data_IF_493084311141
#
_entry.id   IF_493084311141
#
_cell.length_a   1.000
_cell.length_b   1.000
_cell.length_c   1.000
_cell.angle_alpha   90.00
_cell.angle_beta   90.00
_cell.angle_gamma   90.00
#
_symmetry.space_group_name_H-M   'P 1'
#
loop_
_entity.id
_entity.type
_entity.pdbx_description
1 polymer ?
#
# COMPACT_ATOMS: atom_id res chain seq x y z
N UNK A 1 22.44 7.06 8.90
CA UNK A 1 20.90 7.55 8.35
C UNK A 1 20.39 5.48 8.21
N UNK A 2 21.14 4.60 7.54
CA UNK A 2 20.56 2.97 7.18
C UNK A 2 20.48 2.70 8.77
N UNK A 3 21.35 2.80 9.51
CA UNK A 3 21.58 2.55 11.32
C UNK A 3 20.27 2.60 11.67
N UNK A 4 20.12 4.19 11.69
CA UNK A 4 18.39 5.10 12.45
C UNK A 4 17.59 4.45 12.18
N UNK A 5 17.15 4.10 10.59
CA UNK A 5 16.30 3.18 9.89
C UNK A 5 15.95 1.83 10.18
N UNK A 6 17.19 1.09 10.52
CA UNK A 6 16.82 -0.19 11.09
C UNK A 6 16.84 -0.32 12.52
N UNK A 7 16.98 0.51 13.13
CA UNK A 7 16.86 0.75 14.97
C UNK A 7 14.97 1.10 14.95
N UNK A 8 14.56 1.76 14.25
CA UNK A 8 13.10 2.58 14.15
C UNK A 8 12.32 1.39 13.52
N UNK A 9 12.80 0.74 12.86
CA UNK A 9 11.94 -0.20 12.42
C UNK A 9 12.20 -1.67 13.11
N UNK A 10 13.08 -2.27 14.07
CA UNK A 10 13.29 -2.92 14.93
C UNK A 10 12.45 -2.46 16.36
N UNK A 11 12.59 -1.26 16.47
CA UNK A 11 11.15 -0.97 17.76
C UNK A 11 9.98 -0.90 17.03
N UNK A 12 9.51 -0.81 15.81
CA UNK A 12 7.82 -1.58 15.80
C UNK A 12 7.64 -2.90 15.49
N UNK A 13 8.88 -3.70 15.30
CA UNK A 13 8.60 -4.96 15.17
C UNK A 13 8.41 -5.55 16.82
N UNK A 14 9.17 -4.57 17.91
CA UNK A 14 9.10 -5.46 19.10
C UNK A 14 7.45 -4.85 19.59
N UNK A 15 7.01 -3.53 19.25
CA UNK A 15 5.45 -3.51 19.19
C UNK A 15 4.74 -4.04 18.81
N UNK A 16 4.99 -4.84 17.83
CA UNK A 16 4.03 -5.78 17.14
C UNK A 16 4.25 -7.19 17.52
N UNK A 17 5.21 -7.58 18.20
CA UNK A 17 5.26 -8.91 18.57
C UNK A 17 4.38 -8.67 20.05
N UNK A 18 4.58 -7.61 20.93
CA UNK A 18 3.78 -7.02 22.22
C UNK A 18 2.90 -6.72 22.14
N UNK A 19 1.92 -6.14 20.98
CA UNK A 19 0.74 -6.18 21.33
C UNK A 19 -0.06 -7.38 20.62
N UNK A 20 0.64 -8.34 20.29
CA UNK A 20 0.15 -9.91 19.87
C UNK A 20 0.53 -10.98 20.74
N UNK A 21 1.02 -10.07 22.33
CA UNK A 21 1.40 -11.06 23.16
C UNK A 21 -0.34 -11.24 24.01
N UNK A 22 -0.05 -12.49 24.95
CA UNK A 22 -1.29 -12.61 26.24
C UNK A 22 -0.82 -13.26 27.26
N UNK A 23 -0.90 -12.67 28.19
CA UNK A 23 -1.66 -11.56 28.18
C UNK A 23 -0.53 -9.91 27.66
N UNK A 24 -1.23 -9.07 27.21
CA UNK A 24 -0.54 -8.00 26.83
C UNK A 24 0.13 -7.14 27.58
N UNK A 25 1.46 -6.62 27.66
CA UNK A 25 2.55 -5.47 28.21
C UNK A 25 1.78 -3.94 28.56
N UNK A 26 2.18 -3.63 29.48
CA UNK A 26 1.60 -1.88 29.99
C UNK A 26 1.03 -1.52 28.66
N UNK A 27 0.23 -0.32 28.85
CA UNK A 27 -0.02 0.59 27.06
C UNK A 27 1.19 1.33 27.32
N UNK A 28 1.98 1.78 28.65
CA UNK A 28 3.00 2.90 28.41
C UNK A 28 4.57 2.46 27.91
N UNK A 29 4.73 0.83 28.66
CA UNK A 29 5.60 0.08 27.37
C UNK A 29 5.92 0.25 26.30
N UNK A 30 4.86 0.03 25.32
CA UNK A 30 4.50 -0.01 24.28
C UNK A 30 4.40 1.17 23.50
N UNK A 31 3.97 2.45 24.10
CA UNK A 31 3.81 3.61 23.77
C UNK A 31 5.35 4.15 23.84
N UNK A 32 6.32 4.37 25.17
CA UNK A 32 7.55 4.40 25.31
C UNK A 32 8.26 3.92 23.74
N UNK A 33 8.01 2.57 23.47
CA UNK A 33 9.54 1.88 22.36
C UNK A 33 8.83 2.60 20.72
N UNK A 34 7.15 2.50 21.31
CA UNK A 34 7.29 3.57 20.16
C UNK A 34 7.42 5.11 19.48
N UNK A 35 7.31 5.31 20.86
CA UNK A 35 7.57 7.00 20.55
C UNK A 35 9.55 6.91 20.31
N UNK A 36 10.49 6.44 20.55
CA UNK A 36 12.05 6.10 20.54
C UNK A 36 11.66 5.60 19.04
N UNK A 37 10.96 4.45 18.37
CA UNK A 37 10.61 4.60 17.49
C UNK A 37 10.63 5.77 16.55
N UNK A 38 9.86 6.47 16.35
CA UNK A 38 9.59 7.69 15.66
C UNK A 38 10.60 9.01 15.99
N UNK A 39 11.11 8.53 17.26
CA UNK A 39 12.69 9.87 17.03
C UNK A 39 14.11 9.03 16.17
N UNK A 40 13.88 7.74 16.09
CA UNK A 40 15.17 7.22 15.20
C UNK A 40 14.43 7.51 13.53
N UNK A 41 12.76 7.22 13.70
CA UNK A 41 12.41 7.43 12.23
C UNK A 41 12.75 8.95 11.84
N UNK A 42 12.58 10.10 12.60
CA UNK A 42 12.81 11.39 12.10
C UNK A 42 14.50 11.71 12.03
N UNK A 43 14.71 11.49 12.89
CA UNK A 43 16.72 10.97 12.58
C UNK A 43 17.32 10.67 11.12
N UNK A 44 16.74 9.22 10.87
CA UNK A 44 16.73 8.61 9.61
C UNK A 44 16.15 9.95 8.23
N UNK A 45 14.93 10.33 8.22
CA UNK A 45 14.46 10.96 7.49
C UNK A 45 14.71 12.88 7.31
N UNK A 46 15.93 12.99 8.33
CA UNK A 46 16.48 14.07 8.62
C UNK A 46 17.72 13.89 7.70
N UNK A 47 18.59 13.06 8.31
CA UNK A 47 19.90 12.61 6.89
C UNK A 47 19.63 12.15 5.70
N UNK A 48 18.25 11.73 5.75
CA UNK A 48 17.87 11.29 4.25
C UNK A 48 17.85 12.27 3.60
N UNK A 49 16.90 13.83 3.81
CA UNK A 49 17.16 15.02 3.27
C UNK A 49 18.20 15.62 3.36
N UNK A 50 18.99 15.59 3.91
CA UNK A 50 20.42 16.48 3.97
C UNK A 50 21.15 15.84 2.68
N UNK A 51 21.27 14.67 2.97
CA UNK A 51 22.07 13.43 1.80
C UNK A 51 21.21 14.19 0.40
N UNK A 52 19.88 13.96 0.33
CA UNK A 52 19.26 14.38 -0.93
C UNK A 52 19.51 15.93 -1.39
N UNK A 53 19.89 16.68 -0.50
CA UNK A 53 20.10 18.22 -0.65
C UNK A 53 21.27 19.00 -1.25
N UNK A 54 22.32 17.87 -1.43
CA UNK A 54 23.40 17.94 -1.87
C UNK A 54 23.52 17.28 -3.13
N UNK A 55 24.45 18.40 -4.32
CA UNK A 55 23.69 18.47 -5.74
C UNK A 55 24.93 17.76 -6.09
N UNK A 56 25.64 16.89 -5.47
CA UNK A 56 26.67 15.40 -6.41
C UNK A 56 26.37 14.41 -5.22
N UNK A 57 25.30 13.37 -5.45
CA UNK A 57 24.55 12.55 -4.50
C UNK A 57 26.06 11.21 -5.50
N UNK A 58 26.73 10.50 -4.90
CA UNK A 58 27.37 9.45 -5.54
C UNK A 58 26.58 8.11 -5.34
N UNK A 59 26.70 7.00 -6.61
CA UNK A 59 26.11 5.82 -6.91
C UNK A 59 26.05 5.12 -5.41
N UNK A 60 27.05 5.44 -4.37
CA UNK A 60 26.59 4.49 -3.19
C UNK A 60 26.22 5.18 -1.70
N UNK A 61 26.18 6.44 -2.21
CA UNK A 61 24.59 7.55 -1.38
C UNK A 61 23.61 7.29 -1.91
N UNK A 62 23.21 6.93 -2.83
CA UNK A 62 21.62 6.77 -3.48
C UNK A 62 21.43 5.42 -2.95
N UNK A 63 22.31 4.26 -3.18
CA UNK A 63 21.91 2.62 -2.21
C UNK A 63 21.82 2.79 -0.82
N UNK A 64 22.48 3.65 0.27
CA UNK A 64 21.69 4.53 1.01
C UNK A 64 20.45 5.00 1.36
N UNK A 65 20.36 5.62 0.62
CA UNK A 65 19.21 6.10 0.38
C UNK A 65 17.83 4.84 -0.03
N UNK A 66 17.86 4.45 -1.04
CA UNK A 66 17.37 2.78 -1.19
C UNK A 66 17.39 2.09 0.16
N UNK A 67 18.32 1.72 0.27
CA UNK A 67 18.27 1.10 1.68
C UNK A 67 17.18 1.64 2.54
N UNK A 68 17.36 2.57 3.33
CA UNK A 68 16.94 3.70 4.64
C UNK A 68 15.45 3.37 3.83
N UNK A 69 15.08 3.84 3.07
CA UNK A 69 13.37 4.45 2.26
C UNK A 69 12.74 2.80 2.50
N UNK A 70 13.42 1.56 1.87
CA UNK A 70 13.02 0.22 2.54
C UNK A 70 12.73 -0.47 3.53
N UNK A 71 13.73 0.41 4.82
CA UNK A 71 13.18 0.11 5.74
C UNK A 71 12.40 0.58 6.15
N UNK A 72 11.65 2.05 6.36
CA UNK A 72 10.89 3.07 6.98
C UNK A 72 10.02 2.84 5.91
N UNK A 73 9.35 2.04 5.35
CA UNK A 73 8.04 1.89 4.67
C UNK A 73 7.60 1.04 5.66
N UNK A 74 7.87 -0.31 5.67
CA UNK A 74 7.63 -0.86 6.79
C UNK A 74 6.96 -0.25 8.26
N UNK A 75 8.12 0.36 8.61
CA UNK A 75 7.96 1.23 9.49
C UNK A 75 6.69 2.25 9.66
N UNK A 76 6.62 3.33 9.01
CA UNK A 76 5.43 3.76 8.64
C UNK A 76 4.12 3.00 8.73
N UNK A 77 4.03 2.34 7.86
CA UNK A 77 2.38 0.89 8.51
C UNK A 77 2.70 0.45 10.06
N UNK A 78 3.62 -0.45 9.93
CA UNK A 78 3.38 -0.64 11.70
C UNK A 78 3.19 -0.10 12.82
N UNK A 79 4.10 1.21 12.57
CA UNK A 79 3.82 2.37 13.79
C UNK A 79 2.64 2.89 13.73
N UNK A 80 1.48 2.66 12.59
CA UNK A 80 0.25 3.33 12.64
C UNK A 80 -0.52 2.08 13.02
N UNK A 81 -0.74 0.95 12.91
CA UNK A 81 -0.91 -0.28 13.87
C UNK A 81 -1.08 -0.39 14.92
N UNK A 82 0.47 -0.19 15.45
CA UNK A 82 0.55 0.20 16.76
C UNK A 82 -0.18 1.10 17.70
N UNK A 83 -0.57 2.30 17.28
CA UNK A 83 -0.86 3.27 17.42
C UNK A 83 -2.15 3.85 17.47
N UNK A 84 -3.19 2.61 16.37
CA UNK A 84 -4.33 1.98 16.54
C UNK A 84 -4.90 1.53 17.66
N UNK A 85 -3.94 0.15 17.77
CA UNK A 85 -3.97 -0.86 19.10
C UNK A 85 -4.02 0.29 20.47
N UNK A 86 -3.01 1.21 20.25
CA UNK A 86 -2.75 2.14 22.06
C UNK A 86 -3.60 2.84 22.46
N UNK A 87 -4.64 3.43 20.76
CA UNK A 87 -5.96 4.16 20.85
C UNK A 87 -6.68 3.31 21.22
N UNK A 88 -6.98 2.18 20.83
CA UNK A 88 -8.25 0.94 20.81
C UNK A 88 -8.47 1.06 22.48
N UNK A 89 -7.22 0.66 22.94
CA UNK A 89 -7.12 0.17 24.68
C UNK A 89 -7.12 1.46 25.59
N UNK A 90 -6.47 2.52 24.97
CA UNK A 90 -6.91 4.22 26.10
C UNK A 90 -8.08 3.78 26.49
N UNK A 91 -8.62 4.07 27.50
CA UNK A 91 -9.89 4.38 28.54
C UNK A 91 -10.24 5.86 28.72
N UNK A 92 -9.00 6.61 28.23
CA UNK A 92 -9.24 8.49 28.61
C UNK A 92 -9.52 8.80 27.03
N UNK A 93 -11.13 9.47 27.23
CA UNK A 93 -11.35 10.03 25.95
C UNK A 93 -10.62 11.91 26.20
N UNK A 94 -9.40 11.80 26.15
CA UNK A 94 -8.64 12.77 25.78
C UNK A 94 -7.91 12.52 24.49
N UNK A 95 -8.15 13.11 23.59
CA UNK A 95 -8.02 13.20 21.94
C UNK A 95 -6.76 13.78 22.05
N UNK A 96 -5.85 12.08 22.19
CA UNK A 96 -4.24 12.17 21.44
C UNK A 96 -4.39 12.44 20.03
N UNK A 97 -3.68 13.38 19.80
CA UNK A 97 -3.65 13.91 18.85
C UNK A 97 -3.36 12.69 17.96
N UNK A 98 -3.91 11.73 17.36
CA UNK A 98 -2.75 10.82 16.58
C UNK A 98 -2.39 11.43 15.97
N UNK A 99 -0.65 10.28 15.91
CA UNK A 99 0.11 10.49 15.37
C UNK A 99 -0.37 9.37 14.20
N UNK A 100 -1.38 10.24 13.40
CA UNK A 100 -2.22 9.38 12.24
C UNK A 100 -0.70 9.50 10.89
N UNK A 101 0.24 9.07 11.20
CA UNK A 101 1.07 8.92 9.65
C UNK A 101 -0.45 8.44 8.72
N UNK A 102 -0.39 8.76 7.78
CA UNK A 102 -1.63 8.75 6.87
C UNK A 102 -1.15 7.60 5.64
N UNK A 103 -1.58 7.52 5.03
CA UNK A 103 -0.79 6.12 3.65
C UNK A 103 -0.15 7.57 2.95
N UNK A 104 0.24 8.93 3.10
CA UNK A 104 0.93 9.91 2.40
C UNK A 104 1.97 9.04 2.56
N UNK A 105 2.65 8.79 3.71
CA UNK A 105 3.88 8.87 4.31
C UNK A 105 4.70 7.78 3.32
N UNK A 106 3.67 6.53 3.75
CA UNK A 106 4.09 5.38 2.38
C UNK A 106 4.08 5.59 1.63
N UNK A 107 3.30 6.57 0.22
CA UNK A 107 3.16 6.76 -1.00
C UNK A 107 4.25 7.60 -1.01
N UNK A 108 4.69 8.39 -0.48
CA UNK A 108 6.07 9.44 -0.79
C UNK A 108 7.40 8.66 -0.54
N UNK A 109 7.32 8.13 0.47
CA UNK A 109 8.31 7.05 0.76
C UNK A 109 8.60 5.77 -0.71
N UNK A 110 7.62 5.42 -1.35
CA UNK A 110 7.52 3.89 -2.48
C UNK A 110 7.53 5.12 -3.77
N UNK A 111 7.51 6.51 -3.53
CA UNK A 111 7.81 7.12 -4.72
C UNK A 111 8.90 7.11 -4.90
N UNK A 112 9.49 8.04 -3.95
CA UNK A 112 10.46 8.33 -3.53
C UNK A 112 11.46 7.27 -3.92
N UNK A 113 11.89 6.07 -3.68
CA UNK A 113 12.16 4.86 -4.07
C UNK A 113 12.27 4.81 -5.41
N UNK A 114 11.37 4.43 -5.86
CA UNK A 114 11.16 4.59 -7.52
C UNK A 114 11.84 5.63 -8.40
N UNK A 115 11.62 6.77 -7.97
CA UNK A 115 12.81 7.91 -8.83
C UNK A 115 13.93 7.30 -8.46
N UNK A 116 14.60 7.25 -6.89
CA UNK A 116 15.86 7.22 -6.86
C UNK A 116 16.45 5.99 -7.78
N UNK A 117 15.76 4.82 -8.02
CA UNK A 117 16.08 3.93 -8.92
C UNK A 117 16.13 3.91 -10.57
N UNK A 118 15.22 4.85 -10.65
CA UNK A 118 15.02 5.53 -12.16
C UNK A 118 16.20 6.22 -12.35
N UNK A 119 16.84 7.08 -11.95
CA UNK A 119 17.84 8.02 -11.48
C UNK A 119 18.99 7.31 -11.69
N UNK A 120 19.26 6.12 -11.06
CA UNK A 120 20.31 4.84 -11.09
C UNK A 120 20.43 4.60 -12.50
N UNK A 121 19.54 4.01 -12.55
CA UNK A 121 19.22 2.92 -13.87
C UNK A 121 20.00 4.11 -15.18
N UNK A 122 19.12 4.87 -15.37
CA UNK A 122 19.80 6.51 -16.03
C UNK A 122 21.06 6.59 -16.30
N UNK A 123 21.97 7.22 -15.34
CA UNK A 123 23.18 7.31 -15.17
C UNK A 123 24.07 6.39 -15.29
N UNK A 124 23.50 5.22 -14.94
CA UNK A 124 24.50 3.78 -15.55
C UNK A 124 24.67 3.78 -16.85
N UNK A 125 23.67 4.11 -17.91
CA UNK A 125 23.29 4.02 -19.61
C UNK A 125 23.93 5.10 -19.79
N UNK A 126 24.31 6.20 -19.25
CA UNK A 126 25.78 7.40 -19.56
C UNK A 126 26.56 6.92 -19.62
N UNK A 127 27.15 5.58 -18.62
CA UNK A 127 28.94 5.78 -18.29
C UNK A 127 29.10 4.55 -19.17
N UNK A 128 28.78 3.93 -19.89
CA UNK A 128 29.57 2.87 -20.41
C UNK A 128 30.25 2.90 -21.47
N UNK A 129 31.65 2.91 -21.67
CA UNK A 129 32.29 2.68 -23.20
C UNK A 129 31.86 1.40 -23.85
N UNK A 130 31.78 1.16 -25.45
CA UNK A 130 32.03 0.08 -25.60
C UNK A 130 33.09 -1.38 -25.51
N UNK A 131 32.84 -2.02 -24.50
CA UNK A 131 33.52 -3.43 -24.68
C UNK A 131 32.90 -4.33 -24.26
N UNK A 132 32.52 -5.19 -24.63
CA UNK A 132 31.89 -6.70 -24.30
C UNK A 132 33.12 -7.82 -24.24
N UNK A 133 33.20 -8.21 -23.04
CA UNK A 133 34.11 -9.68 -23.21
C UNK A 133 33.22 -10.62 -22.15
N UNK A 134 32.18 -11.82 -22.48
CA UNK A 134 31.86 -12.45 -22.01
C UNK A 134 32.78 -13.06 -21.32
N UNK A 135 32.70 -13.82 -20.54
CA UNK A 135 32.77 -15.14 -19.33
C UNK A 135 31.96 -16.05 -18.60
N UNK A 136 31.01 -16.76 -18.89
CA UNK A 136 30.68 -17.84 -19.00
C UNK A 136 30.85 -18.36 -17.64
N UNK A 137 30.47 -18.31 -16.33
CA UNK A 137 30.62 -19.03 -15.18
C UNK A 137 29.05 -19.13 -14.52
N UNK A 138 28.50 -20.41 -15.11
CA UNK A 138 27.13 -20.74 -13.90
C UNK A 138 27.69 -20.59 -11.90
N UNK A 139 26.85 -20.08 -11.33
CA UNK A 139 27.33 -20.14 -10.06
C UNK A 139 25.99 -19.52 -9.24
N UNK A 140 25.78 -20.04 -8.06
CA UNK A 140 24.26 -20.61 -7.26
C UNK A 140 23.89 -19.17 -6.62
N UNK A 141 22.35 -18.80 -7.05
CA UNK A 141 22.07 -17.66 -5.80
C UNK A 141 20.82 -18.12 -4.98
N UNK A 142 21.05 -19.13 -4.18
CA UNK A 142 19.79 -19.13 -3.31
C UNK A 142 18.11 -18.99 -4.21
N UNK A 143 18.11 -20.42 -4.69
CA UNK A 143 16.95 -20.95 -4.95
C UNK A 143 16.92 -21.34 -3.02
N UNK A 144 15.96 -20.48 -2.50
CA UNK A 144 15.08 -21.24 -1.42
C UNK A 144 14.16 -21.66 -2.18
N UNK A 145 14.19 -23.61 -2.49
CA UNK A 145 13.79 -24.09 -2.30
C UNK A 145 13.48 -24.69 -1.13
N UNK A 146 11.85 -24.49 -0.61
CA UNK A 146 11.54 -24.09 0.25
C UNK A 146 10.23 -23.65 0.47
N UNK A 147 9.21 -23.97 -0.18
CA UNK A 147 7.82 -23.99 0.04
C UNK A 147 7.19 -24.48 -1.51
N UNK A 148 6.52 -25.56 -1.36
CA UNK A 148 5.65 -25.90 -2.52
C UNK A 148 4.51 -25.18 -2.23
N UNK A 149 4.06 -24.88 -0.81
CA UNK A 149 2.97 -24.40 0.06
C UNK A 149 2.74 -23.13 -0.66
N UNK A 150 1.28 -22.45 -1.60
CA UNK A 150 0.81 -21.25 -1.79
C UNK A 150 0.87 -20.18 -1.06
N UNK A 151 1.47 -19.02 -1.32
CA UNK A 151 1.62 -17.82 -0.43
C UNK A 151 0.53 -17.69 0.81
N UNK A 152 0.48 -17.42 1.55
CA UNK A 152 -0.72 -16.80 2.62
C UNK A 152 -1.57 -15.55 1.76
N UNK A 153 -1.06 -15.47 0.74
CA UNK A 153 -2.32 -14.56 0.14
C UNK A 153 -3.20 -15.49 -0.59
N UNK A 154 -2.85 -16.22 -1.17
CA UNK A 154 -2.97 -16.94 -2.09
C UNK A 154 -4.55 -18.37 -1.73
N UNK A 155 -3.63 -18.86 -0.55
CA UNK A 155 -4.56 -19.35 0.81
C UNK A 155 -5.41 -18.61 1.76
N UNK A 156 -5.45 -17.26 1.49
CA UNK A 156 -6.55 -16.49 2.14
C UNK A 156 -7.94 -16.82 2.12
N UNK A 157 -8.88 -16.95 3.19
CA UNK A 157 -10.12 -17.27 3.33
C UNK A 157 -11.16 -16.39 2.58
N UNK A 158 -10.45 -14.98 1.76
CA UNK A 158 -10.96 -14.01 1.24
C UNK A 158 -11.22 -13.94 0.11
N UNK A 159 -9.57 -15.03 -0.42
CA UNK A 159 -10.05 -15.33 -1.83
C UNK A 159 -10.51 -15.27 -2.54
N UNK A 160 -10.99 -16.35 -2.23
CA UNK A 160 -12.49 -17.13 -3.27
C UNK A 160 -13.63 -15.95 -3.31
N UNK A 161 -14.30 -15.50 -2.37
CA UNK A 161 -15.02 -14.88 -2.44
C UNK A 161 -14.72 -13.06 -3.04
N UNK A 162 -13.43 -12.65 -2.94
CA UNK A 162 -12.62 -11.74 -3.39
C UNK A 162 -12.70 -11.89 -5.29
N UNK A 163 -12.17 -13.33 -5.69
CA UNK A 163 -12.43 -13.78 -6.66
C UNK A 163 -13.50 -13.51 -7.75
N UNK A 164 -14.73 -14.68 -7.04
CA UNK A 164 -15.97 -14.21 -7.73
C UNK A 164 -17.11 -12.95 -7.47
N UNK A 165 -16.76 -11.95 -6.95
CA UNK A 165 -17.41 -10.74 -6.45
C UNK A 165 -16.66 -9.20 -6.79
N UNK A 166 -15.24 -9.47 -7.15
CA UNK A 166 -14.70 -8.15 -7.30
C UNK A 166 -14.89 -7.99 -8.86
N UNK A 167 -15.00 -8.51 -9.99
CA UNK A 167 -15.29 -8.42 -11.33
C UNK A 167 -16.54 -7.60 -11.73
N UNK A 168 -17.88 -8.04 -10.92
CA UNK A 168 -19.03 -7.36 -10.55
C UNK A 168 -18.92 -5.58 -10.43
N UNK A 169 -18.17 -6.37 -8.89
CA UNK A 169 -18.18 -4.82 -8.33
C UNK A 169 -17.04 -3.15 -9.04
N UNK A 170 -16.08 -3.80 -9.77
CA UNK A 170 -15.45 -2.51 -10.67
C UNK A 170 -16.21 -2.68 -11.80
N UNK A 171 -17.12 -3.20 -12.47
CA UNK A 171 -18.22 -2.98 -13.84
C UNK A 171 -18.95 -1.77 -12.62
N UNK A 172 -19.62 -2.03 -11.89
CA UNK A 172 -20.28 -1.16 -11.48
C UNK A 172 -19.57 0.34 -10.82
N UNK A 173 -18.27 0.36 -10.30
CA UNK A 173 -17.28 1.21 -10.26
C UNK A 173 -16.62 1.78 -12.32
N UNK A 174 -16.86 0.99 -13.10
CA UNK A 174 -16.69 1.47 -14.57
C UNK A 174 -17.65 2.56 -14.73
N UNK A 175 -19.26 2.12 -14.38
CA UNK A 175 -20.29 2.49 -14.99
C UNK A 175 -20.30 4.11 -14.63
N UNK A 176 -20.11 3.96 -13.09
CA UNK A 176 -20.16 5.29 -12.33
C UNK A 176 -19.18 6.71 -12.79
N UNK A 177 -17.64 5.83 -13.22
CA UNK A 177 -17.01 6.35 -13.90
C UNK A 177 -17.45 6.95 -15.15
N UNK A 178 -18.28 6.29 -15.87
CA UNK A 178 -18.58 6.33 -17.40
C UNK A 178 -19.69 7.59 -16.93
N UNK A 179 -20.20 7.08 -16.44
CA UNK A 179 -21.42 8.66 -15.90
C UNK A 179 -21.21 9.87 -15.72
N UNK A 180 -19.89 9.88 -15.14
CA UNK A 180 -19.24 11.14 -14.57
C UNK A 180 -18.30 11.78 -15.79
N UNK A 181 -17.77 11.21 -16.76
CA UNK A 181 -17.24 11.28 -18.26
C UNK A 181 -17.73 12.02 -19.05
N UNK A 182 -19.25 11.54 -19.28
CA UNK A 182 -20.24 11.88 -20.35
C UNK A 182 -20.83 13.61 -19.73
N UNK A 183 -21.14 13.30 -18.37
CA UNK A 183 -21.29 15.30 -18.18
C UNK A 183 -20.38 15.82 -17.83
N UNK A 184 -18.93 15.97 -17.86
CA UNK A 184 -18.32 16.80 -17.62
C UNK A 184 -17.08 17.65 -18.89
N UNK A 185 -17.31 19.35 -18.79
CA UNK A 185 -17.15 19.62 -20.03
C UNK A 185 -16.17 21.15 -19.52
N UNK A 186 -15.55 20.63 -18.00
CA UNK A 186 -14.07 21.76 -17.66
C UNK A 186 -13.23 21.19 -17.07
N UNK A 187 -12.38 21.61 -16.03
CA UNK A 187 -11.15 21.41 -15.07
C UNK A 187 -11.12 20.11 -14.48
N UNK A 188 -12.74 19.71 -14.10
CA UNK A 188 -12.57 18.58 -13.56
C UNK A 188 -12.07 17.23 -14.60
N UNK A 189 -11.96 17.40 -15.74
CA UNK A 189 -11.41 16.27 -16.24
C UNK A 189 -10.10 15.79 -16.19
N UNK A 190 -9.41 16.78 -15.76
CA UNK A 190 -8.19 16.63 -15.33
C UNK A 190 -8.52 15.37 -13.93
N UNK A 191 -9.45 15.79 -13.24
CA UNK A 191 -9.07 14.73 -12.10
C UNK A 191 -9.87 13.66 -12.40
N UNK A 192 -11.08 13.79 -13.17
CA UNK A 192 -11.87 12.48 -13.67
C UNK A 192 -10.74 11.49 -14.42
N UNK A 193 -9.93 12.25 -15.28
CA UNK A 193 -8.52 11.42 -16.06
C UNK A 193 -7.63 10.68 -15.28
N UNK A 194 -7.68 11.55 -14.05
CA UNK A 194 -6.47 10.74 -13.11
C UNK A 194 -7.25 9.49 -12.74
N UNK A 195 -8.33 10.23 -11.97
CA UNK A 195 -9.22 8.56 -11.52
C UNK A 195 -9.34 7.58 -12.51
N UNK A 196 -9.93 7.53 -13.86
CA UNK A 196 -9.99 6.79 -14.58
C UNK A 196 -8.43 5.74 -14.68
N UNK A 197 -7.35 6.52 -14.78
CA UNK A 197 -5.97 6.07 -15.04
C UNK A 197 -5.66 5.01 -13.73
N UNK A 198 -6.03 5.65 -12.44
CA UNK A 198 -6.10 4.84 -10.99
C UNK A 198 -7.06 3.49 -11.43
N UNK A 199 -8.12 3.54 -11.89
CA UNK A 199 -9.34 2.75 -11.70
C UNK A 199 -8.49 1.88 -12.72
N UNK A 200 -8.08 1.98 -14.07
CA UNK A 200 -7.14 1.12 -14.98
C UNK A 200 -6.12 0.20 -13.91
N UNK A 201 -5.23 0.70 -13.59
CA UNK A 201 -4.51 0.21 -12.87
C UNK A 201 -5.09 -0.90 -11.61
N UNK A 202 -5.83 -0.46 -11.13
CA UNK A 202 -6.62 -1.60 -10.24
C UNK A 202 -7.61 -2.46 -10.84
N UNK A 203 -7.73 -2.36 -12.09
CA UNK A 203 -8.73 -3.29 -12.94
C UNK A 203 -7.35 -4.38 -13.00
N UNK A 204 -6.23 -3.90 -13.73
CA UNK A 204 -4.89 -4.47 -13.94
C UNK A 204 -4.54 -5.50 -12.35
N UNK A 205 -4.14 -4.89 -11.83
CA UNK A 205 -3.73 -5.79 -10.47
C UNK A 205 -5.24 -6.80 -10.08
N UNK A 206 -6.10 -6.39 -10.00
CA UNK A 206 -7.56 -7.65 -10.38
C UNK A 206 -7.41 -8.84 -11.22
N UNK A 207 -7.06 -8.28 -12.33
CA UNK A 207 -7.03 -8.88 -13.53
C UNK A 207 -5.92 -10.22 -13.20
N UNK A 208 -4.64 -9.62 -13.08
CA UNK A 208 -3.22 -10.50 -12.97
C UNK A 208 -3.27 -11.39 -11.95
N UNK A 209 -4.10 -11.10 -10.61
CA UNK A 209 -4.60 -11.61 -9.34
C UNK A 209 -4.91 -12.74 -9.41
N UNK A 210 -6.00 -12.86 -9.97
CA UNK A 210 -7.12 -13.86 -10.37
C UNK A 210 -7.22 -14.59 -11.81
N UNK A 211 -6.57 -14.03 -12.31
CA UNK A 211 -6.04 -15.04 -13.61
C UNK A 211 -5.33 -16.24 -13.38
N UNK A 212 -6.14 -17.46 -13.60
CA UNK A 212 -5.37 -18.56 -13.86
C UNK A 212 -4.26 -18.75 -14.91
N UNK A 213 -2.81 -18.45 -14.13
CA UNK A 213 -1.86 -18.96 -15.30
C UNK A 213 -1.83 -20.54 -14.64
N UNK A 214 -2.02 -20.75 -16.17
CA UNK A 214 -2.02 -22.45 -16.47
C UNK A 214 -0.41 -22.69 -17.59
N UNK A 215 -0.14 -21.45 -16.92
CA UNK A 215 1.06 -21.09 -17.94
C UNK A 215 2.20 -21.68 -16.50
N UNK A 216 2.35 -23.00 -16.33
CA UNK A 216 3.33 -23.65 -16.25
C UNK A 216 4.61 -23.63 -16.73
N UNK A 217 4.94 -22.51 -17.77
CA UNK A 217 5.86 -22.65 -18.44
C UNK A 217 6.67 -21.19 -17.70
N UNK A 218 8.06 -21.02 -17.93
CA UNK A 218 8.38 -20.46 -16.79
C UNK A 218 8.87 -19.54 -17.83
N UNK A 219 8.13 -18.06 -18.01
CA UNK A 219 9.13 -17.00 -19.05
C UNK A 219 10.31 -16.94 -18.00
N UNK A 220 11.23 -17.47 -18.83
CA UNK A 220 12.67 -16.98 -18.97
C UNK A 220 12.48 -16.03 -19.46
N UNK A 221 12.67 -14.56 -18.65
CA UNK A 221 12.89 -13.11 -18.81
C UNK A 221 14.69 -13.79 -18.86
N UNK A 222 15.61 -13.94 -19.65
CA UNK A 222 16.64 -14.11 -20.47
C UNK A 222 17.43 -12.68 -19.56
N UNK A 223 17.54 -12.64 -18.46
CA UNK A 223 18.58 -11.99 -18.24
C UNK A 223 19.52 -12.40 -17.74
N UNK A 224 20.95 -12.19 -18.60
CA UNK A 224 22.53 -12.73 -18.53
C UNK A 224 22.64 -12.05 -17.18
N UNK A 225 22.17 -12.40 -16.51
CA UNK A 225 22.11 -11.32 -15.05
C UNK A 225 24.23 -11.76 -14.79
N UNK A 226 24.69 -11.16 -15.33
CA UNK A 226 26.46 -11.10 -14.29
C UNK A 226 26.23 -10.43 -12.83
N UNK A 227 26.85 -11.03 -11.63
CA UNK A 227 26.76 -10.98 -10.25
C UNK A 227 26.71 -9.87 -10.17
N UNK A 228 25.53 -9.49 -9.54
CA UNK A 228 25.49 -8.55 -8.57
C UNK A 228 26.60 -7.91 -7.96
N UNK A 229 27.53 -7.04 -8.45
CA UNK A 229 28.21 -6.20 -7.11
C UNK A 229 27.51 -6.07 -5.85
N UNK A 230 28.31 -5.65 -4.34
CA UNK A 230 26.79 -6.01 -3.47
C UNK A 230 25.89 -5.02 -3.56
N UNK A 231 25.55 -3.38 -4.34
CA UNK A 231 24.53 -2.56 -4.85
C UNK A 231 23.58 -3.12 -5.33
N UNK A 232 23.85 -3.74 -6.30
CA UNK A 232 22.85 -4.45 -7.51
C UNK A 232 21.75 -5.32 -7.00
N UNK A 233 21.93 -6.21 -5.71
CA UNK A 233 20.78 -6.93 -5.47
C UNK A 233 19.80 -5.72 -5.09
N UNK A 234 19.25 -4.45 -4.08
CA UNK A 234 18.70 -4.18 -3.64
C UNK A 234 17.84 -3.33 -4.73
N UNK A 235 18.72 -3.04 -6.03
CA UNK A 235 18.18 -2.81 -7.19
C UNK A 235 17.75 -3.48 -8.29
N UNK A 236 17.80 -4.85 -8.10
CA UNK A 236 17.13 -5.60 -8.56
C UNK A 236 15.67 -6.16 -7.78
N UNK A 237 15.77 -6.32 -6.90
CA UNK A 237 14.51 -5.88 -5.66
C UNK A 237 13.74 -4.94 -6.17
N UNK A 238 13.94 -3.68 -6.20
CA UNK A 238 13.46 -2.55 -6.82
C UNK A 238 12.69 -2.68 -7.57
N UNK A 239 13.73 -3.09 -9.21
CA UNK A 239 13.04 -3.19 -10.11
C UNK A 239 12.34 -4.40 -10.80
N UNK A 240 12.50 -4.88 -9.91
CA UNK A 240 11.51 -6.41 -10.25
C UNK A 240 9.99 -6.49 -11.13
N UNK A 241 9.56 -6.71 -11.69
CA UNK A 241 8.80 -6.95 -12.90
C UNK A 241 6.88 -6.96 -11.73
N UNK A 242 6.29 -6.15 -12.34
CA UNK A 242 4.80 -6.34 -10.83
C UNK A 242 3.79 -7.21 -11.32
N UNK A 243 4.51 -7.86 -12.21
CA UNK A 243 3.03 -9.06 -12.93
C UNK A 243 3.28 -10.61 -12.01
N UNK A 244 2.46 -10.76 -10.74
CA UNK A 244 2.90 -11.83 -10.12
C UNK A 244 2.52 -13.24 -10.33
N UNK A 245 3.48 -13.87 -10.43
CA UNK A 245 3.72 -15.35 -10.47
C UNK A 245 2.64 -15.87 -9.20
N UNK A 246 2.04 -17.05 -9.83
CA UNK A 246 1.19 -18.00 -8.63
C UNK A 246 1.90 -18.30 -7.13
N UNK A 247 3.04 -18.61 -7.32
CA UNK A 247 3.79 -18.81 -6.48
C UNK A 247 4.67 -17.13 -5.35
N UNK A 248 3.97 -16.32 -5.81
CA UNK A 248 4.55 -15.27 -5.52
C UNK A 248 3.74 -14.40 -4.51
N UNK A 249 4.00 -13.81 -3.46
CA UNK A 249 3.59 -13.16 -2.75
C UNK A 249 2.83 -11.87 -3.44
N UNK A 250 1.40 -11.23 -2.63
CA UNK A 250 0.88 -10.25 -3.29
C UNK A 250 0.95 -8.66 -3.19
N UNK A 251 1.98 -8.41 -2.29
CA UNK A 251 1.89 -7.57 -1.35
C UNK A 251 2.50 -6.36 -2.38
N UNK A 252 3.69 -7.18 -2.73
CA UNK A 252 4.39 -5.90 -3.80
C UNK A 252 3.43 -5.57 -4.97
N UNK A 253 2.82 -5.89 -6.35
CA UNK A 253 1.64 -5.63 -7.27
C UNK A 253 0.62 -4.95 -6.81
N UNK A 254 0.18 -4.95 -4.68
CA UNK A 254 -0.78 -4.34 -4.62
C UNK A 254 -0.26 -3.03 -4.40
N UNK A 255 0.68 -3.05 -3.48
CA UNK A 255 1.23 -1.40 -3.31
C UNK A 255 1.87 -0.66 -4.32
N UNK A 256 2.22 -1.64 -5.82
CA UNK A 256 2.34 -0.87 -6.65
C UNK A 256 1.04 0.51 -7.16
N UNK A 257 0.01 -0.31 -6.89
CA UNK A 257 -1.32 0.58 -6.97
C UNK A 257 -0.75 2.56 -6.66
N UNK A 258 -0.53 2.14 -4.89
CA UNK A 258 -0.03 3.78 -4.70
C UNK A 258 1.30 4.39 -5.49
N UNK A 259 1.94 3.42 -5.98
CA UNK A 259 3.21 3.79 -6.56
C UNK A 259 2.61 4.81 -8.07
N UNK A 260 1.95 3.85 -8.51
CA UNK A 260 2.10 4.13 -10.39
C UNK A 260 0.34 4.94 -10.30
N UNK A 261 -0.34 5.24 -9.04
CA UNK A 261 -1.93 6.38 -9.51
C UNK A 261 -0.95 7.61 -9.82
N UNK A 262 -2.22 8.66 -10.17
CA UNK A 262 -1.81 9.31 -11.10
C UNK A 262 -1.53 10.61 -9.82
N UNK A 263 -0.40 11.43 -9.45
CA UNK A 263 -0.33 12.40 -8.52
C UNK A 263 -1.69 13.78 -8.64
N UNK A 264 -2.67 13.68 -9.45
CA UNK A 264 -3.75 14.46 -9.84
C UNK A 264 -4.69 13.65 -8.91
N UNK A 265 -4.82 11.92 -8.94
CA UNK A 265 -5.68 11.13 -7.81
C UNK A 265 -5.56 11.10 -6.60
N UNK A 266 -3.87 10.47 -6.24
CA UNK A 266 -3.70 11.10 -4.93
C UNK A 266 -3.60 12.65 -4.29
N UNK A 267 -4.35 14.08 -5.07
CA UNK A 267 -4.25 14.51 -4.04
C UNK A 267 -5.60 14.83 -4.14
N UNK A 268 -6.38 14.46 -4.89
CA UNK A 268 -8.09 14.16 -4.48
C UNK A 268 -8.41 13.08 -3.20
N UNK A 269 -7.59 12.00 -3.10
CA UNK A 269 -8.03 11.16 -2.26
C UNK A 269 -7.57 11.13 -0.84
N UNK A 270 -6.10 11.67 -0.84
CA UNK A 270 -5.22 11.93 0.44
C UNK A 270 -5.78 12.69 1.25
N UNK A 271 -6.65 13.88 1.13
CA UNK A 271 -6.94 14.92 2.15
C UNK A 271 -8.39 13.93 2.90
N UNK A 272 -9.38 13.03 1.39
CA UNK A 272 -10.38 12.53 2.47
C UNK A 272 -9.87 11.62 3.36
N UNK A 273 -8.61 11.24 2.74
CA UNK A 273 -8.40 9.74 3.70
C UNK A 273 -7.73 10.03 4.60
N UNK A 274 -7.35 11.45 4.97
CA UNK A 274 -6.82 12.46 6.18
C UNK A 274 -8.05 12.34 7.20
N UNK A 275 -9.14 12.72 6.75
CA UNK A 275 -10.22 13.09 7.30
C UNK A 275 -11.11 11.75 8.25
N UNK A 276 -10.78 10.88 7.65
CA UNK A 276 -10.76 9.16 8.21
C UNK A 276 -11.15 9.40 9.73
N UNK A 277 -9.24 10.08 10.31
CA UNK A 277 -8.83 9.88 11.18
C UNK A 277 -9.29 10.76 11.99
N UNK A 278 -10.14 11.94 12.09
CA UNK A 278 -10.37 12.57 12.58
C UNK A 278 -12.44 12.06 13.33
N UNK A 279 -12.75 12.50 14.39
CA UNK A 279 -13.76 12.02 15.10
C UNK A 279 -15.43 12.14 14.27
N UNK A 280 -16.23 11.15 14.13
CA UNK A 280 -17.59 11.67 13.74
C UNK A 280 -17.96 12.70 14.09
N UNK A 281 -18.39 13.35 12.37
CA UNK A 281 -19.16 14.36 12.92
C UNK A 281 -20.64 14.56 13.99
N UNK A 282 -20.08 15.61 14.69
CA UNK A 282 -21.18 15.32 15.67
C UNK A 282 -22.78 15.59 15.48
N UNK A 283 -23.13 15.98 14.21
CA UNK A 283 -24.43 16.23 14.23
C UNK A 283 -24.59 15.11 12.46
N UNK A 284 -26.07 13.92 12.37
CA UNK A 284 -26.19 13.68 11.12
C UNK A 284 -25.91 14.27 9.98
N UNK A 285 -26.65 15.86 10.17
CA UNK A 285 -26.67 16.62 8.87
C UNK A 285 -25.44 17.18 8.28
N UNK A 286 -24.39 16.82 8.98
CA UNK A 286 -22.91 17.07 8.46
C UNK A 286 -22.22 15.69 7.94
N UNK A 287 -22.62 14.86 7.32
CA UNK A 287 -21.80 13.96 6.65
C UNK A 287 -20.97 14.57 5.65
N UNK A 288 -20.02 14.59 5.60
CA UNK A 288 -18.84 15.48 4.52
C UNK A 288 -19.56 15.45 3.36
N UNK A 289 -20.09 16.96 2.59
CA UNK A 289 -20.73 16.77 1.12
C UNK A 289 -19.66 16.44 0.60
N UNK A 290 -19.48 15.14 -0.12
CA UNK A 290 -18.51 14.55 -0.92
C UNK A 290 -19.15 15.08 -2.38
N UNK A 291 -18.60 15.83 -3.51
CA UNK A 291 -18.68 15.63 -4.71
C UNK A 291 -18.93 14.43 -5.37
N UNK A 292 -19.11 13.40 -6.61
CA UNK A 292 -19.39 13.08 -7.07
C UNK A 292 -17.86 12.44 -7.48
N UNK A 293 -17.04 13.46 -7.57
CA UNK A 293 -15.03 13.07 -8.18
C UNK A 293 -14.73 12.44 -6.64
N UNK A 294 -14.48 13.19 -5.40
CA UNK A 294 -14.27 12.83 -4.58
C UNK A 294 -14.92 11.44 -3.81
N UNK A 295 -16.17 11.29 -4.06
CA UNK A 295 -16.49 9.74 -3.62
C UNK A 295 -16.30 8.62 -4.68
N UNK A 296 -16.02 8.96 -5.81
CA UNK A 296 -15.42 8.08 -6.97
C UNK A 296 -14.14 7.71 -6.59
N UNK A 297 -12.94 8.57 -6.42
CA UNK A 297 -12.13 8.24 -5.74
C UNK A 297 -12.00 7.46 -4.48
N UNK A 298 -12.60 7.80 -3.34
CA UNK A 298 -12.53 7.27 -2.30
C UNK A 298 -13.25 5.73 -2.39
N UNK A 299 -13.60 5.74 -3.36
CA UNK A 299 -14.12 4.09 -3.60
C UNK A 299 -13.10 3.05 -4.71
N UNK A 300 -12.81 4.05 -5.69
CA UNK A 300 -11.29 3.43 -6.33
C UNK A 300 -10.42 2.79 -4.79
N UNK A 301 -9.83 3.83 -4.30
CA UNK A 301 -8.87 3.37 -3.11
C UNK A 301 -9.88 2.15 -1.74
N UNK A 302 -11.33 2.21 -1.94
CA UNK A 302 -11.46 1.36 -1.14
C UNK A 302 -11.63 -0.25 -1.74
N UNK A 303 -12.04 -0.05 -2.83
CA UNK A 303 -11.54 -1.19 -3.67
C UNK A 303 -10.12 -2.05 -3.78
N UNK A 304 -9.27 -1.28 -4.18
CA UNK A 304 -8.15 -1.61 -3.89
C UNK A 304 -7.78 -2.18 -2.14
N UNK A 305 -8.41 -1.40 -1.09
CA UNK A 305 -7.99 -1.65 -0.15
C UNK A 305 -8.95 -3.00 0.47
N UNK A 306 -10.21 -3.01 -0.35
CA UNK A 306 -10.19 -4.63 -0.13
C UNK A 306 -9.47 -5.49 -0.88
N UNK A 307 -8.52 -5.40 -2.05
CA UNK A 307 -7.81 -6.34 -1.96
C UNK A 307 -6.63 -6.56 -1.05
N UNK A 308 -6.15 -5.69 -0.38
CA UNK A 308 -5.45 -5.51 0.74
C UNK A 308 -5.75 -6.43 1.63
N UNK A 309 -6.84 -6.92 1.88
CA UNK A 309 -7.46 -7.98 2.91
C UNK A 309 -6.30 -9.31 2.38
N UNK A 310 -6.04 -9.54 1.06
CA UNK A 310 -5.18 -11.02 1.16
C UNK A 310 -3.94 -11.00 1.75
N UNK A 311 -3.16 -9.45 2.18
CA UNK A 311 -1.93 -9.29 2.30
C UNK A 311 -1.55 -9.38 3.29
N UNK A 312 -2.59 -9.08 4.43
CA UNK A 312 -2.70 -8.82 5.78
C UNK A 312 -1.62 -9.93 6.20
N UNK A 313 -1.84 -11.00 6.51
CA UNK A 313 -1.04 -11.92 6.88
C UNK A 313 0.19 -12.40 6.13
N UNK A 314 0.56 -11.91 5.04
CA UNK A 314 1.86 -11.85 4.13
C UNK A 314 2.99 -11.28 4.62
N UNK A 315 2.21 -10.02 5.43
CA UNK A 315 3.05 -8.75 5.53
C UNK A 315 2.74 -8.45 6.53
N UNK A 316 3.66 -8.74 7.76
CA UNK A 316 3.16 -8.39 8.90
C UNK A 316 2.98 -7.02 9.38
N UNK A 317 3.78 -5.81 8.75
CA UNK A 317 4.09 -4.62 8.69
C UNK A 317 2.99 -3.87 8.00
N UNK A 318 1.47 -4.62 6.87
CA UNK A 318 0.61 -4.47 6.62
C UNK A 318 -0.69 -4.55 7.38
N UNK A 319 -0.07 -5.83 7.65
CA UNK A 319 -1.44 -6.20 9.09
C UNK A 319 -2.82 -6.10 8.63
N UNK A 320 -3.39 -5.97 10.27
CA UNK A 320 -4.78 -4.94 10.09
C UNK A 320 -4.82 -3.95 9.65
N UNK A 321 -3.82 -2.86 8.66
CA UNK A 321 -4.12 -1.31 8.12
C UNK A 321 -5.05 -1.35 7.18
N UNK A 322 -5.87 -2.43 5.94
CA UNK A 322 -7.07 -2.15 5.11
C UNK A 322 -8.65 -2.46 5.71
N UNK A 323 -8.74 -3.14 6.95
CA UNK A 323 -9.46 -3.34 7.92
C UNK A 323 -9.87 -2.23 8.50
N UNK A 324 -8.72 -1.67 9.28
CA UNK A 324 -8.74 -0.54 10.48
C UNK A 324 -8.92 1.11 9.53
N UNK A 325 -8.62 0.89 7.92
CA UNK A 325 -8.81 1.75 6.96
C UNK A 325 -10.62 2.09 6.30
N UNK A 326 -10.75 0.85 5.81
CA UNK A 326 -12.34 0.84 5.59
C UNK A 326 -12.99 1.03 6.35
N UNK A 327 -12.81 0.63 7.75
CA UNK A 327 -13.60 0.75 8.86
C UNK A 327 -13.39 2.71 9.55
N UNK A 328 -12.64 3.32 9.39
CA UNK A 328 -12.43 4.71 9.33
C UNK A 328 -13.56 4.95 8.42
N UNK A 329 -12.90 5.26 7.03
CA UNK A 329 -14.19 5.48 6.05
C UNK A 329 -15.45 5.09 5.89
N UNK A 330 -16.01 4.09 6.85
CA UNK A 330 -17.22 3.70 7.12
C UNK A 330 -17.90 4.53 7.95
N UNK A 331 -17.10 5.16 9.14
CA UNK A 331 -17.22 5.58 10.04
C UNK A 331 -17.66 7.13 9.80
N UNK A 332 -16.85 7.48 8.95
CA UNK A 332 -16.75 8.90 8.32
C UNK A 332 -17.69 9.55 7.65
N UNK A 333 -17.67 8.46 6.73
CA UNK A 333 -18.88 8.96 5.35
C UNK A 333 -19.93 8.34 5.08
N UNK A 334 -20.31 7.10 6.12
CA UNK A 334 -21.12 6.21 5.99
C UNK A 334 -20.89 4.92 5.09
N UNK A 335 -21.87 3.58 5.26
CA UNK A 335 -21.21 2.92 3.91
C UNK A 335 -22.81 3.32 2.77
N UNK A 336 -23.37 3.84 2.25
CA UNK A 336 -24.67 4.25 1.69
C UNK A 336 -23.60 5.76 0.75
N UNK A 337 -22.81 6.42 1.35
CA UNK A 337 -21.98 7.48 0.39
C UNK A 337 -22.41 7.43 -0.77
N UNK A 338 -21.86 6.15 -1.89
CA UNK A 338 -21.98 6.32 -3.14
C UNK A 338 -23.64 6.38 -3.75
N UNK A 339 -24.79 5.50 -3.07
CA UNK A 339 -25.94 5.40 -2.99
C UNK A 339 -26.66 6.91 -3.04
N UNK A 340 -26.25 7.71 -2.45
CA UNK A 340 -26.23 8.86 -1.88
C UNK A 340 -26.07 9.87 -2.94
N UNK A 341 -25.41 9.63 -4.02
CA UNK A 341 -24.42 10.42 -5.11
C UNK A 341 -24.75 9.81 -6.29
N UNK A 342 -25.28 8.32 -6.28
CA UNK A 342 -25.66 7.99 -7.53
C UNK A 342 -27.29 7.20 -7.17
N UNK A 343 -28.51 8.13 -7.14
CA UNK A 343 -29.31 7.29 -6.23
C UNK A 343 -30.03 6.16 -7.95
N UNK A 344 -29.72 6.78 -8.95
CA UNK A 344 -30.42 5.58 -10.08
C UNK A 344 -29.72 4.38 -9.83
N UNK A 345 -28.68 3.81 -9.06
CA UNK A 345 -27.86 2.77 -8.51
C UNK A 345 -28.90 2.10 -7.92
N UNK A 346 -29.56 3.14 -6.72
CA UNK A 346 -30.04 2.51 -5.40
C UNK A 346 -31.53 2.40 -5.49
N UNK A 347 -32.53 1.95 -6.93
CA UNK A 347 -33.27 1.03 -6.76
C UNK A 347 -32.87 -0.71 -6.87
N UNK A 348 -31.78 -0.97 -6.83
CA UNK A 348 -30.91 -2.64 -6.46
C UNK A 348 -30.76 -2.26 -4.88
N UNK A 349 -31.26 -3.14 -4.04
CA UNK A 349 -30.94 -2.87 -2.25
C UNK A 349 -29.19 -3.22 -2.59
N UNK A 350 -28.49 -3.24 -3.32
CA UNK A 350 -27.01 -3.85 -3.32
C UNK A 350 -26.20 -2.83 -2.70
N UNK A 351 -25.79 -3.25 -1.61
CA UNK A 351 -25.05 -3.05 -0.60
C UNK A 351 -23.32 -2.24 -1.13
N UNK A 352 -22.74 -1.32 -1.12
CA UNK A 352 -21.70 -0.61 -1.73
C UNK A 352 -20.39 -1.93 -0.74
N UNK A 353 -20.05 -2.45 -2.39
CA UNK A 353 -19.23 -3.62 -1.76
C UNK A 353 -17.79 -3.59 -1.12
N UNK A 354 -16.91 -2.70 -1.08
CA UNK A 354 -16.27 -2.34 0.02
C UNK A 354 -16.46 -2.75 1.15
N UNK A 355 -17.94 -1.82 1.58
CA UNK A 355 -18.56 -2.19 3.31
C UNK A 355 -19.15 -3.64 3.17
N UNK A 356 -19.21 -4.43 2.20
CA UNK A 356 -19.75 -5.29 2.40
C UNK A 356 -19.04 -6.63 2.35
N UNK A 357 -17.49 -6.23 1.87
CA UNK A 357 -16.33 -7.14 1.92
C UNK A 357 -15.92 -7.26 3.66
N UNK A 358 -15.80 -5.81 3.87
CA UNK A 358 -15.46 -5.36 5.40
C UNK A 358 -16.74 -6.24 6.19
N UNK A 359 -17.91 -6.03 6.42
CA UNK A 359 -18.32 -7.02 7.34
C UNK A 359 -17.98 -8.45 7.04
N UNK A 360 -18.26 -9.31 5.69
CA UNK A 360 -18.04 -10.51 5.46
C UNK A 360 -16.37 -11.16 5.78
N UNK A 361 -15.30 -10.49 6.16
CA UNK A 361 -14.22 -10.23 6.79
C UNK A 361 -14.59 -10.24 8.08
N UNK A 362 -14.86 -9.38 9.04
CA UNK A 362 -15.28 -9.70 10.23
C UNK A 362 -15.95 -10.67 10.78
N UNK A 363 -17.62 -11.22 10.02
CA UNK A 363 -18.09 -12.40 10.15
C UNK A 363 -16.80 -13.62 10.25
N UNK A 364 -16.04 -13.71 9.38
CA UNK A 364 -15.27 -14.73 8.64
C UNK A 364 -13.86 -15.17 10.38
N UNK A 365 -13.45 -13.86 10.68
CA UNK A 365 -12.51 -14.16 11.79
C UNK A 365 -13.58 -13.87 12.82
N UNK A 366 -14.63 -13.44 13.17
CA UNK A 366 -14.89 -13.36 14.05
C UNK A 366 -15.97 -15.12 14.40
N UNK A 367 -15.63 -16.18 13.46
CA UNK A 367 -16.04 -17.40 13.72
C UNK A 367 -15.10 -18.26 14.12
N UNK A 368 -13.55 -17.70 13.93
CA UNK A 368 -12.40 -18.10 14.72
C UNK A 368 -12.05 -18.11 16.23
#
# INVERSE_FOLDING_TARGET
MVFYSLQALSAVCICCDMIDEEPPPTLDAVNQILMTGYRLYNLASEQMRDLIAQSDTRTSEMELLLASALLLVPFTTASQQVSHWISSKSKTNKSHKLLSVTPRDVIVMMRGIRTTVQALDSRELSALPETRLAIDTSSPLLSVNGSTAPPPSRTHVMFPILAATSQAALSKLQERLKSLLQNDVGYERNQLSACASAFEFLVNIRTETFSHSDSSAPRSTGLTAKEPRTGSWLRCYASRPMIPRPTEPLTRPFLAFLVQAPQAYLDLVLPLLDQRLESPPASSDTSAQLTKEQALALDIYAHWSVLMFLVEKESWWIGKLPTVTLTGMVNRYGDNFVGRLWPEESHSQEQWWPGSMLKILREVEGCR
#
